data_IF_568284845463
#
_entry.id   IF_568284845463
#
_cell.length_a   1.000
_cell.length_b   1.000
_cell.length_c   1.000
_cell.angle_alpha   90.00
_cell.angle_beta   90.00
_cell.angle_gamma   90.00
#
_symmetry.space_group_name_H-M   'P 1'
#
loop_
_entity.id
_entity.type
_entity.pdbx_description
1 polymer ?
#
# COMPACT_ATOMS: atom_id res chain seq x y z
N UNK A 1 2.58 12.14 -6.22
CA UNK A 1 2.16 11.69 -5.48
C UNK A 1 1.72 12.52 -4.54
N UNK A 2 2.48 13.22 -3.96
CA UNK A 2 2.31 13.91 -2.98
C UNK A 2 1.16 15.35 -3.02
N UNK A 3 1.51 15.94 -4.30
CA UNK A 3 0.22 17.11 -4.63
C UNK A 3 -1.01 16.10 -5.02
N UNK A 4 -1.39 15.18 -5.10
CA UNK A 4 -2.67 14.50 -5.25
C UNK A 4 -3.16 14.40 -3.84
N UNK A 5 -2.36 13.67 -3.09
CA UNK A 5 -2.58 13.43 -1.37
C UNK A 5 -2.93 15.23 -0.99
N UNK A 6 -2.19 15.90 -0.78
CA UNK A 6 -2.41 17.34 -0.61
C UNK A 6 -3.58 18.00 -1.11
N UNK A 7 -4.23 17.90 -2.36
CA UNK A 7 -5.57 18.37 -2.46
C UNK A 7 -7.17 17.25 -1.86
N UNK A 8 -6.67 16.65 -1.62
CA UNK A 8 -7.57 15.37 -1.49
C UNK A 8 -8.37 15.50 0.11
N UNK A 9 -6.53 15.88 1.29
CA UNK A 9 -6.92 16.32 2.82
C UNK A 9 -7.99 17.51 2.98
N UNK A 10 -7.53 18.42 1.68
CA UNK A 10 -8.83 19.55 1.81
C UNK A 10 -10.31 19.39 1.96
N UNK A 11 -9.98 18.30 1.02
CA UNK A 11 -11.88 17.71 1.25
C UNK A 11 -12.36 17.42 1.85
N UNK A 12 -10.97 16.35 2.65
CA UNK A 12 -11.67 15.36 3.79
C UNK A 12 -11.60 16.50 5.43
N UNK A 13 -11.56 17.31 5.28
CA UNK A 13 -11.44 18.16 6.78
C UNK A 13 -13.49 18.40 6.61
N UNK A 14 -13.95 18.47 5.68
CA UNK A 14 -15.35 18.66 5.79
C UNK A 14 -16.41 17.59 5.71
N UNK A 15 -15.33 16.47 5.39
CA UNK A 15 -16.49 15.86 5.01
C UNK A 15 -16.18 14.36 6.65
N UNK A 16 -17.62 13.50 6.86
CA UNK A 16 -17.70 12.64 8.13
C UNK A 16 -16.40 11.81 8.50
N UNK A 17 -15.88 12.06 9.93
CA UNK A 17 -14.72 11.12 10.09
C UNK A 17 -15.04 9.91 10.33
N UNK A 18 -14.07 9.14 9.21
CA UNK A 18 -13.93 7.71 9.05
C UNK A 18 -13.05 7.15 10.41
N UNK A 19 -13.71 6.38 11.08
CA UNK A 19 -13.34 6.11 12.19
C UNK A 19 -11.77 4.88 12.62
N UNK A 20 -10.63 5.13 12.76
CA UNK A 20 -9.43 4.53 13.16
C UNK A 20 -8.81 4.82 11.26
N UNK A 21 -9.36 4.91 10.18
CA UNK A 21 -8.71 5.55 9.05
C UNK A 21 -7.41 5.84 8.89
N UNK A 22 -7.49 7.34 9.83
CA UNK A 22 -6.03 8.51 10.00
C UNK A 22 -5.24 7.73 10.66
N UNK A 23 -5.46 6.89 11.42
CA UNK A 23 -4.29 5.96 12.43
C UNK A 23 -3.63 5.25 11.66
N UNK A 24 -4.44 3.87 11.00
CA UNK A 24 -4.35 3.36 9.85
C UNK A 24 -3.19 3.61 8.89
N UNK A 25 -3.98 4.56 8.20
CA UNK A 25 -3.24 5.59 6.97
C UNK A 25 -1.34 6.34 7.69
N UNK A 26 -1.98 6.59 8.74
CA UNK A 26 -0.57 6.79 9.27
C UNK A 26 0.82 6.06 9.64
N UNK A 27 0.43 4.83 10.47
CA UNK A 27 0.88 3.84 10.29
C UNK A 27 1.24 3.39 9.13
N UNK A 28 0.73 3.54 7.92
CA UNK A 28 1.43 2.54 6.67
C UNK A 28 2.02 3.65 6.45
N UNK A 29 2.23 4.89 5.90
CA UNK A 29 2.74 5.61 5.77
C UNK A 29 4.25 5.96 6.46
N UNK A 30 4.10 5.56 7.90
CA UNK A 30 5.06 5.08 8.58
C UNK A 30 6.50 4.42 8.49
N UNK A 31 5.43 3.17 7.23
CA UNK A 31 5.96 1.72 7.24
C UNK A 31 6.95 1.96 5.86
N UNK A 32 6.17 2.55 5.48
CA UNK A 32 7.02 3.08 3.56
C UNK A 32 8.15 3.91 3.89
N UNK A 33 8.02 4.90 4.78
CA UNK A 33 9.10 5.64 5.41
C UNK A 33 10.49 5.14 5.59
N UNK A 34 10.14 3.93 6.57
CA UNK A 34 11.16 2.94 7.11
C UNK A 34 11.73 2.28 5.74
N UNK A 35 10.94 1.72 5.07
CA UNK A 35 11.44 0.60 4.07
C UNK A 35 12.57 1.63 2.78
N UNK A 36 11.80 2.76 2.85
CA UNK A 36 12.63 3.80 2.04
C UNK A 36 13.57 4.15 2.68
N UNK A 37 14.00 4.52 3.78
CA UNK A 37 15.65 4.53 4.60
C UNK A 37 16.06 3.43 4.16
N UNK A 38 15.69 2.13 4.52
CA UNK A 38 16.48 0.92 4.57
C UNK A 38 16.52 0.77 3.24
N UNK A 39 16.09 1.11 2.17
CA UNK A 39 16.61 0.97 0.67
C UNK A 39 17.58 1.83 0.38
N UNK A 40 17.37 3.06 1.05
CA UNK A 40 19.00 4.11 0.60
C UNK A 40 20.06 3.49 0.77
N UNK A 41 19.99 3.04 3.03
CA UNK A 41 21.27 2.78 3.53
C UNK A 41 21.65 0.91 2.70
N UNK A 42 20.96 0.22 2.51
CA UNK A 42 21.36 -0.89 1.53
C UNK A 42 21.78 -0.11 -0.08
N UNK A 43 20.99 0.68 -0.55
CA UNK A 43 22.23 1.08 -1.72
C UNK A 43 23.11 1.83 -1.62
N UNK A 44 23.73 3.06 -0.39
CA UNK A 44 24.65 3.19 -0.14
C UNK A 44 25.83 2.57 0.45
N UNK A 45 25.63 1.31 0.85
CA UNK A 45 26.51 0.10 1.94
C UNK A 45 26.47 -0.62 0.34
N UNK A 46 25.99 -0.87 -0.11
CA UNK A 46 25.79 -2.28 -1.43
C UNK A 46 25.56 -3.12 -0.71
N UNK A 47 24.60 -3.19 0.69
CA UNK A 47 23.93 -4.37 1.15
C UNK A 47 22.76 -4.93 -0.02
N UNK A 48 23.23 -6.52 0.22
CA UNK A 48 22.02 -6.96 -1.14
C UNK A 48 21.51 -7.82 0.11
N UNK A 49 21.55 -8.25 1.33
CA UNK A 49 20.51 -8.52 2.52
C UNK A 49 20.00 -7.81 2.83
N UNK A 50 19.99 -6.37 3.31
CA UNK A 50 19.13 -5.55 3.24
C UNK A 50 18.39 -5.17 2.54
N UNK A 51 18.14 -5.18 1.09
CA UNK A 51 17.69 -4.81 -0.06
C UNK A 51 17.14 -5.91 -0.23
N UNK A 52 17.06 -7.31 -0.20
CA UNK A 52 16.09 -8.58 0.24
C UNK A 52 15.21 -8.38 1.19
N UNK A 53 15.68 -7.48 2.23
CA UNK A 53 14.65 -7.67 3.57
C UNK A 53 13.58 -6.20 3.16
N UNK A 54 13.73 -5.40 2.79
CA UNK A 54 13.18 -4.53 2.35
C UNK A 54 11.40 -4.84 1.57
N UNK A 55 12.74 -5.50 0.56
CA UNK A 55 12.08 -6.28 -0.26
C UNK A 55 10.64 -7.11 0.19
N UNK A 56 11.09 -8.28 0.84
CA UNK A 56 10.13 -8.81 1.98
C UNK A 56 9.34 -8.28 2.94
N UNK A 57 9.81 -7.20 3.76
CA UNK A 57 8.85 -6.28 4.57
C UNK A 57 8.00 -5.56 3.55
N UNK A 58 7.82 -5.67 2.27
CA UNK A 58 6.88 -4.35 1.33
C UNK A 58 5.24 -5.60 1.30
N UNK A 59 5.27 -6.49 1.44
CA UNK A 59 4.47 -7.62 1.71
C UNK A 59 3.11 -7.09 3.05
N UNK A 60 4.11 -6.70 4.10
CA UNK A 60 3.32 -6.14 5.49
C UNK A 60 2.36 -5.13 4.74
N UNK A 61 2.99 -3.74 3.88
CA UNK A 61 2.16 -3.13 3.44
C UNK A 61 1.37 -2.95 2.87
N UNK A 62 1.22 -4.22 1.62
CA UNK A 62 0.21 -5.12 0.93
C UNK A 62 -0.94 -5.19 2.01
N UNK A 63 -0.56 -6.25 2.80
CA UNK A 63 -1.62 -6.29 4.01
C UNK A 63 -2.28 -5.54 4.56
N UNK A 64 -1.67 -4.22 4.88
CA UNK A 64 -1.89 -3.01 5.52
C UNK A 64 -3.22 -2.44 4.95
N UNK A 65 -2.88 -2.52 3.18
CA UNK A 65 -3.57 -1.64 2.82
C UNK A 65 -5.24 -2.61 2.23
N UNK A 66 -4.89 -3.62 2.20
CA UNK A 66 -5.93 -4.80 1.80
C UNK A 66 -7.08 -4.76 2.96
N UNK A 67 -6.57 -4.74 4.85
CA UNK A 67 -7.36 -4.64 5.60
C UNK A 67 -8.24 -3.30 5.88
N UNK A 68 -7.23 -2.00 5.06
CA UNK A 68 -7.89 -1.28 5.13
C UNK A 68 -8.97 -0.82 4.32
N UNK A 69 -8.94 -1.24 3.11
CA UNK A 69 -9.60 -1.69 1.85
C UNK A 69 -10.96 -2.54 2.28
N UNK A 70 -11.13 -3.39 2.97
CA UNK A 70 -11.89 -4.06 4.01
C UNK A 70 -12.75 -3.42 4.64
N UNK A 71 -11.93 -2.50 5.71
CA UNK A 71 -13.02 -1.53 6.62
C UNK A 71 -13.17 -0.39 6.19
N UNK A 72 -13.15 0.17 4.55
CA UNK A 72 -13.69 1.08 4.03
C UNK A 72 -14.99 0.41 3.55
N UNK A 73 -14.77 -0.87 3.01
CA UNK A 73 -16.24 -1.28 2.18
C UNK A 73 -17.00 -1.78 3.70
N UNK A 74 -16.36 -1.81 4.87
CA UNK A 74 -18.05 -1.98 6.16
C UNK A 74 -18.33 -0.87 6.54
N UNK A 75 -17.31 0.18 6.39
CA UNK A 75 -17.85 1.47 6.53
C UNK A 75 -18.92 2.32 5.57
N UNK A 76 -19.23 1.93 4.34
CA UNK A 76 -19.49 2.21 2.93
C UNK A 76 -21.00 1.20 2.79
N UNK A 77 -20.84 0.09 3.41
CA UNK A 77 -22.21 -0.44 3.83
C UNK A 77 -22.92 -0.38 5.03
N UNK A 78 -22.43 0.32 6.22
CA UNK A 78 -22.89 0.59 7.08
C UNK A 78 -23.59 1.76 7.06
N UNK A 79 -23.28 2.69 6.18
CA UNK A 79 -23.33 3.93 5.56
C UNK A 79 -23.19 4.39 4.61
N UNK A 80 -24.38 4.30 3.31
CA UNK A 80 -23.96 5.05 2.05
C UNK A 80 -23.57 6.60 2.48
N UNK A 81 -23.66 7.67 3.30
CA UNK A 81 -22.91 8.38 3.42
C UNK A 81 -21.32 9.22 3.81
N UNK A 82 -20.88 7.48 4.26
CA UNK A 82 -19.33 7.36 4.24
C UNK A 82 -18.46 6.69 2.76
N UNK A 83 -19.49 6.64 1.92
CA UNK A 83 -18.99 6.51 0.57
C UNK A 83 -17.54 7.45 -0.18
N UNK A 84 -18.28 8.55 -0.35
CA UNK A 84 -17.55 9.76 -0.67
C UNK A 84 -16.04 9.57 0.32
N UNK A 85 -16.32 10.03 1.87
CA UNK A 85 -14.76 9.89 2.32
C UNK A 85 -13.88 8.68 2.30
N UNK A 86 -14.05 7.47 2.27
CA UNK A 86 -14.01 6.50 2.05
C UNK A 86 -13.17 6.31 0.74
N UNK A 87 -13.82 6.90 -0.01
CA UNK A 87 -12.90 6.52 -1.61
C UNK A 87 -11.82 7.38 -1.36
N UNK A 88 -11.96 8.86 -1.21
CA UNK A 88 -10.79 9.76 -0.68
C UNK A 88 -9.85 9.04 -0.11
N UNK A 89 -10.44 8.15 1.11
CA UNK A 89 -9.76 7.48 1.89
C UNK A 89 -8.78 6.55 1.31
N UNK A 90 -9.08 5.62 0.57
CA UNK A 90 -8.94 4.61 -0.46
C UNK A 90 -7.83 4.93 -1.41
N UNK A 91 -7.56 6.69 -1.97
CA UNK A 91 -6.93 6.43 -2.93
C UNK A 91 -5.82 7.14 -2.51
N UNK A 92 -6.24 7.34 -1.05
CA UNK A 92 -4.79 8.18 -0.47
C UNK A 92 -3.64 7.06 0.28
N UNK A 93 -4.83 5.85 0.49
CA UNK A 93 -4.03 4.26 0.73
C UNK A 93 -2.90 3.55 -0.24
N UNK A 94 -3.85 3.80 -1.34
CA UNK A 94 -3.47 3.18 -2.93
C UNK A 94 -2.39 4.08 -2.96
N UNK A 95 -2.13 5.20 -3.08
CA UNK A 95 -0.77 6.22 -3.33
C UNK A 95 0.13 5.90 -2.67
N UNK A 96 -0.15 5.41 -1.19
CA UNK A 96 0.59 5.30 -0.09
C UNK A 96 1.49 3.40 -0.84
N UNK A 97 0.95 3.20 -1.11
CA UNK A 97 0.95 1.18 -1.75
C UNK A 97 2.21 1.22 -2.50
N UNK A 98 1.49 2.31 -3.88
CA UNK A 98 2.30 2.73 -4.77
C UNK A 98 3.94 2.87 -4.40
N UNK A 99 3.76 4.06 -3.43
CA UNK A 99 5.25 4.64 -2.97
C UNK A 99 5.88 3.51 -2.09
N UNK A 100 5.06 2.16 -1.42
CA UNK A 100 6.15 1.11 -0.76
C UNK A 100 6.84 0.51 -2.55
N UNK A 101 5.99 -0.18 -3.32
CA UNK A 101 6.28 -0.69 -4.79
C UNK A 101 7.62 0.24 -5.09
N UNK A 102 7.23 1.17 -5.35
CA UNK A 102 8.65 1.94 -5.96
C UNK A 102 10.01 1.93 -4.99
N UNK A 103 9.71 1.66 -4.14
CA UNK A 103 11.09 1.44 -2.91
C UNK A 103 11.99 0.13 -2.93
N UNK A 104 10.76 -1.21 -3.50
CA UNK A 104 10.84 -2.31 -3.64
C UNK A 104 11.57 -2.12 -4.75
N UNK A 105 11.15 -1.53 -5.84
CA UNK A 105 11.85 -1.28 -6.99
C UNK A 105 13.47 -0.74 -7.11
N UNK A 106 13.13 0.40 -5.86
CA UNK A 106 14.59 0.26 -6.02
C UNK A 106 15.75 -1.07 -5.30
N UNK A 107 15.51 -1.12 -4.28
CA UNK A 107 15.56 -2.10 -3.36
C UNK A 107 15.90 -3.39 -4.82
N UNK A 108 15.29 -3.93 -5.37
CA UNK A 108 15.38 -4.75 -6.34
C UNK A 108 16.73 -4.46 -7.39
N UNK A 109 17.13 -3.37 -7.82
CA UNK A 109 18.31 -2.63 -8.28
C UNK A 109 19.35 -2.65 -7.49
N UNK A 110 19.34 -2.58 -6.25
CA UNK A 110 20.30 -2.56 -4.95
C UNK A 110 21.03 -4.28 -5.22
N UNK A 111 20.08 -5.37 -5.32
CA UNK A 111 20.34 -6.46 -5.30
C UNK A 111 20.92 -7.06 -6.80
N UNK A 112 20.66 -6.35 -7.53
CA UNK A 112 21.17 -6.60 -8.96
C UNK A 112 22.47 -6.15 -8.91
N UNK A 113 22.66 -5.01 -8.42
CA UNK A 113 23.85 -3.85 -8.66
C UNK A 113 24.89 -4.60 -8.13
N UNK A 114 24.82 -5.69 -6.78
CA UNK A 114 25.78 -6.21 -5.87
C UNK A 114 25.62 -7.91 -6.25
N UNK A 115 25.11 -8.53 -6.63
CA UNK A 115 24.96 -9.76 -6.92
C UNK A 115 25.02 -10.44 -8.47
N UNK A 116 24.58 -9.22 -9.23
CA UNK A 116 24.38 -9.67 -10.92
C UNK A 116 23.34 -9.99 -11.37
N UNK A 117 22.29 -10.65 -10.41
CA UNK A 117 21.30 -11.42 -10.74
C UNK A 117 19.63 -10.40 -9.69
N UNK A 118 18.83 -10.65 -10.85
CA UNK A 118 17.42 -9.96 -10.36
C UNK A 118 16.88 -10.71 -9.44
N UNK A 119 16.45 -10.45 -8.17
CA UNK A 119 15.29 -10.99 -7.27
C UNK A 119 14.08 -11.51 -8.27
N UNK A 120 14.12 -12.29 -8.55
CA UNK A 120 12.87 -13.64 -9.29
C UNK A 120 11.43 -12.94 -9.34
N UNK A 121 10.98 -12.55 -10.38
CA UNK A 121 9.65 -11.68 -10.41
C UNK A 121 8.51 -12.66 -9.45
N UNK A 122 8.58 -13.88 -9.13
CA UNK A 122 7.43 -14.17 -8.70
C UNK A 122 7.73 -14.12 -7.48
N UNK A 123 6.92 -13.15 -7.09
CA UNK A 123 6.18 -12.48 -5.82
C UNK A 123 5.08 -12.07 -6.19
N UNK A 124 4.62 -13.16 -4.81
CA UNK A 124 2.84 -13.22 -4.96
C UNK A 124 2.51 -11.45 -4.30
N UNK A 125 2.40 -10.93 -5.57
CA UNK A 125 1.77 -9.52 -4.80
C UNK A 125 0.58 -9.77 -4.27
N UNK A 126 0.27 -9.19 -3.32
CA UNK A 126 -1.43 -9.72 -2.80
C UNK A 126 -2.38 -8.15 -3.52
N UNK A 127 -2.09 -7.36 -4.61
CA UNK A 127 -3.04 -6.95 -5.30
C UNK A 127 -4.03 -7.91 -6.26
N UNK A 128 -4.78 -8.08 -4.73
CA UNK A 128 -6.03 -9.33 -5.39
C UNK A 128 -7.31 -8.28 -5.80
N UNK A 129 -7.11 -7.07 -5.33
CA UNK A 129 -8.29 -6.21 -5.41
C UNK A 129 -8.76 -5.83 -6.72
N UNK A 130 -8.43 -6.03 -8.10
CA UNK A 130 -8.63 -6.32 -9.38
C UNK A 130 -9.09 -7.44 -9.88
N UNK A 131 -9.18 -8.53 -9.06
CA UNK A 131 -8.94 -9.89 -9.61
C UNK A 131 -9.78 -10.71 -8.84
N UNK A 132 -10.47 -10.51 -7.52
CA UNK A 132 -11.29 -11.26 -6.68
C UNK A 132 -12.68 -10.51 -7.16
N UNK A 133 -13.56 -11.36 -8.08
CA UNK A 133 -14.49 -11.18 -8.17
C UNK A 133 -15.64 -12.26 -8.02
N UNK A 134 -14.76 -13.14 -6.82
CA UNK A 134 -15.69 -14.33 -6.89
C UNK A 134 -16.13 -14.22 -5.26
N UNK A 135 -17.56 -14.11 -4.72
CA UNK A 135 -17.94 -14.35 -4.12
C UNK A 135 -19.67 -14.13 -4.00
N UNK A 136 -20.65 -14.32 -5.29
CA UNK A 136 -21.72 -13.70 -5.86
C UNK A 136 -22.61 -14.86 -7.06
N UNK A 137 -21.89 -15.62 -7.38
CA UNK A 137 -22.82 -16.15 -8.43
C UNK A 137 -22.95 -17.44 -8.10
N UNK A 138 -24.54 -17.59 -7.13
CA UNK A 138 -25.16 -18.84 -6.92
C UNK A 138 -25.60 -19.40 -8.19
N UNK A 139 -24.56 -20.35 -8.45
CA UNK A 139 -25.50 -21.19 -9.83
C UNK A 139 -26.89 -22.35 -9.45
N UNK A 140 -27.86 -21.30 -9.41
CA UNK A 140 -29.64 -21.56 -9.55
C UNK A 140 -30.36 -21.39 -10.99
N UNK A 141 -30.59 -22.56 -11.37
CA UNK A 141 -31.17 -22.36 -12.60
C UNK A 141 -30.85 -23.86 -13.82
#
# INVERSE_FOLDING_TARGET
>A
YAKNMAKRTSLLVDMPAVPGAHASLRRMSREVQLLLKDAIDAFIQRDADLARDVIRRDHDIDQMYNALFREFLTFMMEDPRNITPCMHLHFIAKNTERMGDHVTAIAEQVVYLVTGERPDENRPKGDTTSTNVAAGVDKKG
#
